data_IF_847813666267
#
_entry.id   IF_847813666267
#
_cell.length_a   1.000
_cell.length_b   1.000
_cell.length_c   1.000
_cell.angle_alpha   90.00
_cell.angle_beta   90.00
_cell.angle_gamma   90.00
#
_symmetry.space_group_name_H-M   'P 1'
#
loop_
_entity.id
_entity.type
_entity.pdbx_description
1 polymer ?
#
# COMPACT_ATOMS: atom_id res chain seq x y z
N UNK A 1 31.03 3.86 15.68
CA UNK A 1 31.71 4.01 14.38
C UNK A 1 31.03 2.93 13.38
N UNK A 2 30.75 3.73 12.06
CA UNK A 2 30.18 2.38 11.21
C UNK A 2 31.24 1.87 10.39
N UNK A 3 31.49 0.43 10.37
CA UNK A 3 32.37 -0.22 9.71
C UNK A 3 32.20 -0.65 8.46
N UNK A 4 33.23 0.34 7.34
CA UNK A 4 33.14 0.41 6.02
C UNK A 4 33.45 -1.27 6.03
N UNK A 5 32.35 -1.82 5.18
CA UNK A 5 32.67 -3.52 4.80
C UNK A 5 32.64 -3.18 3.49
N UNK A 6 33.76 -3.94 2.60
CA UNK A 6 33.72 -3.79 1.03
C UNK A 6 33.22 -5.44 0.56
N UNK A 7 32.18 -5.44 -0.21
CA UNK A 7 31.36 -6.37 -0.88
C UNK A 7 31.71 -6.66 -1.91
N UNK A 8 32.71 -8.15 -2.10
CA UNK A 8 33.76 -8.53 -3.23
C UNK A 8 33.11 -9.47 -4.14
N UNK A 9 31.61 -9.97 -3.73
CA UNK A 9 31.39 -11.02 -4.61
C UNK A 9 29.98 -10.90 -4.15
N UNK A 10 28.64 -11.76 -5.07
CA UNK A 10 27.65 -12.31 -4.97
C UNK A 10 27.27 -13.13 -4.02
N UNK A 11 28.71 -13.98 -3.88
CA UNK A 11 27.94 -14.60 -2.65
C UNK A 11 28.33 -14.21 -1.23
N UNK A 12 28.68 -13.28 -1.04
CA UNK A 12 28.08 -12.31 0.42
C UNK A 12 26.87 -12.29 0.99
N UNK A 13 26.83 -12.75 2.07
CA UNK A 13 25.40 -13.24 2.73
C UNK A 13 24.80 -11.23 2.87
N UNK A 14 25.38 -10.32 3.04
CA UNK A 14 23.95 -9.27 2.76
C UNK A 14 23.89 -9.45 1.33
N UNK A 15 24.49 -10.07 0.32
CA UNK A 15 24.10 -9.60 -1.16
C UNK A 15 22.72 -10.52 -1.08
N UNK A 16 22.73 -11.59 -0.87
CA UNK A 16 21.91 -12.73 -0.79
C UNK A 16 20.48 -12.15 0.19
N UNK A 17 21.08 -11.72 1.08
CA UNK A 17 19.68 -10.90 1.64
C UNK A 17 18.95 -10.05 0.61
N UNK A 18 19.30 -9.12 0.52
CA UNK A 18 19.19 -7.79 -0.45
C UNK A 18 18.28 -8.37 -1.96
N UNK A 19 18.85 -9.71 -1.92
CA UNK A 19 17.90 -10.24 -3.34
C UNK A 19 17.42 -11.17 -2.65
N UNK A 20 17.06 -10.93 -1.70
CA UNK A 20 15.58 -11.89 -1.26
C UNK A 20 14.82 -10.72 -0.51
N UNK A 21 15.50 -10.03 -0.49
CA UNK A 21 13.92 -8.87 -0.10
C UNK A 21 13.94 -8.04 -1.09
N UNK A 22 14.47 -8.14 -2.05
CA UNK A 22 14.36 -7.55 -3.20
C UNK A 22 13.57 -8.46 -4.50
N UNK A 23 13.23 -10.07 -4.57
CA UNK A 23 12.69 -10.29 -5.27
C UNK A 23 11.41 -11.49 -4.68
N UNK A 24 11.76 -11.45 -3.47
CA UNK A 24 10.75 -12.30 -2.55
C UNK A 24 9.53 -11.69 -1.71
N UNK A 25 8.50 -11.48 -2.02
CA UNK A 25 7.86 -10.63 -0.83
C UNK A 25 7.48 -10.95 0.26
N UNK A 26 7.15 -12.63 0.43
CA UNK A 26 7.29 -13.75 1.64
C UNK A 26 8.41 -12.81 2.76
N UNK A 27 9.78 -12.65 1.86
CA UNK A 27 10.89 -12.29 2.82
C UNK A 27 10.66 -11.17 3.68
N UNK A 28 9.97 -9.85 2.24
CA UNK A 28 9.56 -8.77 2.97
C UNK A 28 8.73 -8.91 3.96
N UNK A 29 7.62 -9.13 3.96
CA UNK A 29 6.80 -9.26 5.11
C UNK A 29 7.40 -9.97 6.63
N UNK A 30 8.31 -11.52 5.85
CA UNK A 30 8.38 -11.79 7.28
C UNK A 30 9.57 -10.85 8.10
N UNK A 31 10.85 -10.38 7.46
CA UNK A 31 11.70 -9.72 7.82
C UNK A 31 10.75 -7.52 8.22
N UNK A 32 9.75 -7.67 7.60
CA UNK A 32 9.20 -6.30 7.49
C UNK A 32 10.16 -5.09 7.52
N UNK A 33 11.05 -5.62 6.31
CA UNK A 33 12.10 -5.21 5.16
C UNK A 33 11.66 -4.71 3.97
N UNK A 34 11.67 -3.83 3.24
CA UNK A 34 12.10 -3.47 1.94
C UNK A 34 13.12 -3.10 1.33
N UNK A 35 13.74 -3.64 0.46
CA UNK A 35 14.72 -2.80 -0.26
C UNK A 35 14.39 -1.56 -1.42
N UNK A 36 14.98 -0.20 -0.83
CA UNK A 36 14.57 0.78 -1.73
C UNK A 36 15.63 0.92 -2.42
N UNK A 37 15.11 0.95 -3.65
CA UNK A 37 16.32 0.43 -4.88
C UNK A 37 16.23 0.08 -6.20
N UNK A 38 15.86 0.43 -7.26
CA UNK A 38 15.29 -0.18 -8.46
C UNK A 38 16.00 -0.16 -9.89
N UNK A 39 15.89 -1.40 -10.45
CA UNK A 39 16.27 -2.28 -11.61
C UNK A 39 17.30 -1.99 -12.65
N UNK A 40 17.55 -0.48 -12.69
CA UNK A 40 18.90 -0.04 -12.96
C UNK A 40 19.62 -0.37 -11.83
N UNK A 41 19.34 0.00 -10.82
CA UNK A 41 19.91 -0.32 -9.35
C UNK A 41 20.93 -1.81 -9.16
N UNK A 42 20.63 -3.04 -9.76
CA UNK A 42 20.93 -4.20 -9.90
C UNK A 42 21.64 -4.82 -10.56
N UNK A 43 21.37 -3.77 -12.28
CA UNK A 43 22.04 -4.50 -13.43
C UNK A 43 23.57 -3.90 -13.09
N UNK A 44 23.37 -2.38 -12.51
CA UNK A 44 24.67 -2.18 -12.14
C UNK A 44 25.26 -2.61 -11.20
N UNK A 45 24.77 -3.42 -10.07
CA UNK A 45 25.68 -3.83 -8.94
C UNK A 45 26.32 -5.34 -9.92
N UNK A 46 25.71 -5.91 -11.09
CA UNK A 46 26.51 -6.86 -11.60
C UNK A 46 26.71 -7.23 -12.51
N UNK A 47 27.13 -6.47 -13.44
CA UNK A 47 28.55 -5.80 -14.18
C UNK A 47 29.82 -6.41 -13.98
N UNK A 48 29.72 -5.48 -12.39
CA UNK A 48 30.84 -4.52 -11.82
C UNK A 48 31.55 -5.37 -10.97
N UNK A 49 30.98 -6.75 -10.71
CA UNK A 49 31.72 -7.59 -9.74
C UNK A 49 32.67 -8.33 -10.95
N UNK A 50 32.18 -8.64 -12.16
CA UNK A 50 33.01 -8.99 -13.16
C UNK A 50 33.83 -7.66 -14.35
N UNK A 51 34.78 -6.91 -13.34
CA UNK A 51 35.45 -5.72 -14.13
C UNK A 51 34.57 -4.48 -14.35
N UNK A 52 34.58 -3.63 -12.89
CA UNK A 52 34.04 -1.96 -13.16
C UNK A 52 34.52 -1.41 -13.99
N UNK A 53 33.69 -0.24 -14.43
CA UNK A 53 34.04 0.96 -14.79
C UNK A 53 33.43 2.12 -13.65
N UNK A 54 33.80 2.48 -13.14
CA UNK A 54 33.56 4.04 -12.03
C UNK A 54 32.07 3.94 -11.72
N UNK A 55 31.58 4.67 -10.44
CA UNK A 55 29.86 5.33 -10.12
C UNK A 55 30.36 5.23 -8.75
N UNK A 56 30.26 6.66 -8.47
CA UNK A 56 30.47 6.94 -6.76
C UNK A 56 29.39 7.60 -6.12
N UNK A 57 27.79 7.24 -6.55
CA UNK A 57 26.88 8.02 -6.06
C UNK A 57 25.38 7.24 -5.77
N UNK A 58 25.84 6.25 -5.54
CA UNK A 58 24.10 5.28 -5.47
C UNK A 58 24.09 4.33 -3.68
N UNK A 59 23.26 4.97 -3.28
CA UNK A 59 22.93 4.02 -1.94
C UNK A 59 21.90 2.75 -1.91
N UNK A 60 22.15 2.33 -1.78
CA UNK A 60 21.38 0.81 -1.65
C UNK A 60 21.10 0.43 0.22
N UNK A 61 19.59 0.89 0.72
CA UNK A 61 19.11 0.34 1.78
C UNK A 61 17.63 -0.49 2.01
N UNK A 62 18.02 -1.21 2.85
CA UNK A 62 16.47 -1.70 3.55
C UNK A 62 16.06 -0.53 4.65
N UNK A 63 15.12 -0.12 4.43
CA UNK A 63 13.78 0.57 5.56
C UNK A 63 13.15 -0.45 5.98
N UNK A 64 12.24 0.04 6.82
CA UNK A 64 10.94 -0.96 7.71
C UNK A 64 9.99 -0.59 6.82
N UNK A 65 9.19 -1.35 6.31
CA UNK A 65 7.89 -1.62 5.58
C UNK A 65 6.65 -0.83 6.68
N UNK A 66 6.23 -0.05 6.12
CA UNK A 66 4.65 0.85 6.69
C UNK A 66 3.68 -0.27 6.86
N UNK A 67 2.78 -0.50 7.76
CA UNK A 67 2.27 -1.72 8.27
C UNK A 67 0.55 -1.19 7.51
N UNK A 68 -0.02 -2.20 7.38
CA UNK A 68 -1.04 -2.07 7.07
C UNK A 68 -2.14 -1.49 7.55
N UNK A 69 -3.26 -0.40 7.49
CA UNK A 69 -4.36 -0.38 8.69
C UNK A 69 -5.29 -1.70 8.26
N UNK A 70 -6.10 -2.04 9.63
CA UNK A 70 -7.06 -3.13 9.19
C UNK A 70 -8.60 -2.62 8.23
N UNK A 71 -8.79 -1.03 8.64
CA UNK A 71 -10.07 -0.33 7.62
C UNK A 71 -9.09 0.81 7.64
N UNK A 72 -9.48 1.51 6.40
CA UNK A 72 -9.48 3.02 5.86
C UNK A 72 -9.78 3.92 7.09
N UNK A 73 -9.11 4.97 7.62
CA UNK A 73 -9.14 5.91 8.50
C UNK A 73 -10.99 6.59 8.42
N UNK A 74 -11.62 6.91 9.47
CA UNK A 74 -12.54 7.10 9.30
C UNK A 74 -12.66 8.86 8.32
N UNK A 75 -11.95 9.42 8.29
CA UNK A 75 -11.79 10.52 7.63
C UNK A 75 -11.51 10.33 6.20
N UNK A 76 -11.43 9.30 6.06
CA UNK A 76 -11.20 8.91 4.37
C UNK A 76 -12.65 9.74 3.66
N UNK A 77 -12.44 10.09 2.58
CA UNK A 77 -13.09 10.85 1.75
C UNK A 77 -13.01 10.21 0.46
N UNK A 78 -12.02 10.32 -0.25
CA UNK A 78 -10.94 9.80 -1.86
C UNK A 78 -10.38 8.52 -1.11
N UNK A 79 -11.13 7.37 -1.67
CA UNK A 79 -10.77 5.95 -1.12
C UNK A 79 -9.83 5.76 -2.55
N UNK A 80 -9.05 5.13 -2.65
CA UNK A 80 -8.43 4.37 -4.24
C UNK A 80 -8.74 3.31 -3.74
N UNK A 81 -9.59 2.06 -4.68
CA UNK A 81 -9.44 0.70 -4.73
C UNK A 81 -8.62 0.14 -5.97
N UNK A 82 -7.98 -0.57 -5.74
CA UNK A 82 -7.27 -1.40 -6.65
C UNK A 82 -7.64 -3.28 -6.72
N UNK A 83 -7.78 -3.31 -8.20
CA UNK A 83 -7.72 -4.85 -8.07
C UNK A 83 -7.35 -5.44 -9.29
N UNK A 84 -6.47 -6.34 -9.07
CA UNK A 84 -6.38 -7.00 -10.40
C UNK A 84 -4.77 -6.23 -11.32
N UNK A 85 -4.43 -5.57 -10.12
CA UNK A 85 -2.92 -4.69 -10.91
C UNK A 85 -2.20 -5.94 -10.98
N UNK A 86 -1.38 -6.27 -12.01
CA UNK A 86 -0.35 -7.22 -12.12
C UNK A 86 0.92 -6.40 -12.11
N UNK A 87 1.02 -4.93 -13.11
CA UNK A 87 2.19 -4.64 -13.39
C UNK A 87 2.82 -3.49 -12.12
N UNK A 88 4.03 -4.33 -11.55
CA UNK A 88 4.66 -2.98 -9.79
C UNK A 88 4.72 -1.81 -10.43
N UNK A 89 5.44 -1.70 -11.88
CA UNK A 89 5.60 0.08 -12.39
C UNK A 89 4.36 0.52 -12.44
N UNK A 90 3.05 0.04 -12.51
CA UNK A 90 1.92 0.81 -13.07
C UNK A 90 1.24 1.12 -11.91
N UNK A 91 1.60 -0.02 -10.68
CA UNK A 91 0.95 0.09 -9.95
C UNK A 91 1.90 1.19 -8.91
N UNK A 92 2.70 1.45 -8.84
CA UNK A 92 3.50 2.72 -8.42
C UNK A 92 3.35 4.10 -8.73
N UNK A 93 2.99 3.58 -10.21
CA UNK A 93 2.45 5.31 -10.83
C UNK A 93 1.32 5.67 -10.32
N UNK A 94 0.08 4.40 -10.28
CA UNK A 94 -1.12 4.49 -9.92
C UNK A 94 -0.89 5.38 -8.02
N UNK A 95 -0.09 4.51 -7.61
CA UNK A 95 0.16 5.50 -6.02
C UNK A 95 1.31 6.83 -6.10
N UNK A 96 1.69 6.83 -6.37
CA UNK A 96 2.62 8.16 -7.02
C UNK A 96 1.65 9.26 -7.20
N UNK A 97 0.61 9.12 -8.07
CA UNK A 97 -0.85 9.97 -8.16
C UNK A 97 -1.90 10.17 -7.58
N UNK A 98 -2.10 9.20 -7.20
CA UNK A 98 -2.72 9.20 -5.90
C UNK A 98 -2.18 10.05 -5.01
N UNK A 99 -1.04 9.68 -4.25
CA UNK A 99 -0.56 10.74 -3.19
C UNK A 99 -0.14 12.19 -3.69
N UNK A 100 -0.07 12.44 -5.29
CA UNK A 100 0.05 13.98 -5.50
C UNK A 100 -1.36 14.67 -5.21
N UNK A 101 -2.29 13.94 -5.81
CA UNK A 101 -3.55 14.19 -6.29
C UNK A 101 -4.18 14.60 -4.42
N UNK A 102 -3.30 13.54 -3.38
CA UNK A 102 -3.67 13.75 -1.98
C UNK A 102 -5.31 12.95 -1.67
N UNK A 103 -5.03 12.25 -2.64
CA UNK A 103 -6.19 10.89 -2.10
C UNK A 103 -5.84 10.34 -0.48
N UNK A 104 -6.80 9.84 -0.06
CA UNK A 104 -6.89 9.99 1.58
C UNK A 104 -6.43 8.27 2.32
N UNK A 105 -6.91 7.31 0.84
CA UNK A 105 -6.05 5.86 1.13
C UNK A 105 -6.35 4.95 0.16
N UNK A 106 -5.54 3.90 0.30
CA UNK A 106 -5.74 2.79 -0.70
C UNK A 106 -6.06 1.26 0.05
N UNK A 107 -7.23 0.96 -0.92
CA UNK A 107 -7.55 -0.40 -0.28
C UNK A 107 -6.66 -1.45 -1.94
N UNK A 108 -6.11 -2.36 -1.37
CA UNK A 108 -5.80 -3.57 -1.84
C UNK A 108 -6.91 -4.64 -2.18
N UNK A 109 -7.54 -5.13 -2.90
CA UNK A 109 -8.33 -5.87 -3.33
C UNK A 109 -7.15 -7.81 -3.55
N UNK A 110 -7.98 -8.68 -3.25
CA UNK A 110 -7.30 -9.63 -3.42
C UNK A 110 -6.46 -10.15 -4.47
N UNK A 111 -6.94 -10.01 -5.50
CA UNK A 111 -6.68 -10.33 -7.10
C UNK A 111 -5.14 -9.12 -7.58
N UNK A 112 -5.05 -8.39 -6.85
CA UNK A 112 -3.91 -7.26 -6.89
C UNK A 112 -2.85 -8.05 -6.38
N UNK A 113 -1.72 -8.32 -7.73
CA UNK A 113 -1.16 -9.51 -7.66
C UNK A 113 0.20 -8.76 -7.44
N UNK A 114 0.44 -7.20 -7.83
CA UNK A 114 1.39 -6.74 -7.79
C UNK A 114 1.68 -6.20 -6.42
N UNK A 115 3.31 -6.51 -5.78
CA UNK A 115 3.52 -6.14 -5.00
C UNK A 115 3.83 -4.67 -4.72
N UNK A 116 2.69 -3.66 -3.84
CA UNK A 116 3.41 -2.25 -3.60
C UNK A 116 4.69 -2.37 -3.12
N UNK A 117 5.28 -2.92 -2.37
CA UNK A 117 6.65 -2.94 -1.97
C UNK A 117 7.83 -3.75 -2.56
N UNK A 118 7.64 -4.23 -3.96
CA UNK A 118 8.53 -4.48 -5.05
C UNK A 118 9.76 -3.23 -5.52
N UNK A 119 10.88 -3.54 -5.48
CA UNK A 119 12.17 -2.60 -6.28
C UNK A 119 11.68 -1.60 -7.24
N UNK A 120 10.49 -1.97 -7.68
CA UNK A 120 9.82 -1.22 -9.08
C UNK A 120 8.67 -0.23 -8.53
N UNK A 121 7.56 -0.81 -7.80
CA UNK A 121 6.50 -0.16 -7.13
C UNK A 121 7.01 1.17 -6.84
N UNK A 122 8.34 0.69 -5.21
CA UNK A 122 8.30 1.89 -4.56
C UNK A 122 9.23 2.65 -5.16
N UNK A 123 9.90 2.40 -6.39
CA UNK A 123 10.57 3.72 -7.51
C UNK A 123 9.59 4.23 -8.09
N UNK A 124 9.05 3.76 -8.89
CA UNK A 124 7.78 4.31 -9.45
C UNK A 124 6.54 4.78 -8.05
N UNK A 125 6.52 4.48 -7.78
CA UNK A 125 5.39 5.39 -6.09
C UNK A 125 6.24 6.33 -5.46
N UNK A 126 7.53 6.36 -5.65
CA UNK A 126 8.57 7.10 -4.63
C UNK A 126 8.07 7.20 -3.28
N UNK A 127 8.00 5.96 -2.46
CA UNK A 127 7.25 5.97 -1.57
C UNK A 127 6.47 6.19 -1.08
N UNK A 128 5.08 6.54 -1.97
CA UNK A 128 3.94 6.47 -1.27
C UNK A 128 3.20 6.14 -0.49
N UNK A 129 3.36 4.66 -0.05
CA UNK A 129 2.86 4.59 1.01
C UNK A 129 3.28 4.72 2.47
N UNK A 130 4.83 5.12 2.14
CA UNK A 130 5.20 5.84 3.71
C UNK A 130 4.12 6.53 4.30
N UNK A 131 3.30 7.86 3.06
CA UNK A 131 2.43 8.62 3.58
C UNK A 131 1.31 8.55 3.58
N UNK A 132 0.58 7.61 3.11
CA UNK A 132 -0.40 7.16 2.81
C UNK A 132 -1.18 6.15 3.23
N UNK A 133 -2.49 6.29 4.07
CA UNK A 133 -3.03 5.07 4.78
C UNK A 133 -3.68 3.86 3.55
N UNK A 134 -3.22 2.99 3.85
CA UNK A 134 -3.06 1.68 3.22
C UNK A 134 -4.07 0.54 3.58
N UNK A 135 -4.69 -0.44 2.93
CA UNK A 135 -5.51 -1.85 3.65
C UNK A 135 -5.12 -2.86 2.75
N UNK A 136 -5.74 -3.94 3.10
CA UNK A 136 -5.57 -5.30 1.98
C UNK A 136 -6.91 -6.33 2.54
N UNK A 137 -7.85 -6.50 1.90
CA UNK A 137 -8.94 -7.02 2.18
C UNK A 137 -10.19 -7.04 0.81
N UNK A 138 -11.26 -8.33 1.57
CA UNK A 138 -12.05 -8.50 0.77
C UNK A 138 -13.38 -7.68 0.15
N UNK A 139 -14.12 -7.34 -0.71
CA UNK A 139 -14.77 -6.50 -1.06
C UNK A 139 -15.74 -6.50 -0.13
N UNK A 140 -16.21 -7.34 0.47
CA UNK A 140 -17.48 -7.48 1.27
C UNK A 140 -16.98 -6.54 2.60
N UNK A 141 -15.69 -6.54 3.00
CA UNK A 141 -15.53 -5.78 4.32
C UNK A 141 -15.38 -4.70 3.76
N UNK A 142 -15.06 -3.78 3.04
CA UNK A 142 -15.13 -2.42 2.16
C UNK A 142 -16.30 -1.95 1.71
N UNK A 143 -16.97 -2.90 0.78
CA UNK A 143 -18.98 -2.53 1.06
C UNK A 143 -19.23 -1.97 2.42
N UNK A 144 -19.31 -2.26 3.67
CA UNK A 144 -19.68 -1.71 4.46
C UNK A 144 -19.09 -0.47 5.16
N UNK A 145 -17.24 -0.36 4.64
CA UNK A 145 -16.99 1.04 5.11
C UNK A 145 -17.60 2.36 4.96
N UNK A 146 -17.70 1.44 2.99
CA UNK A 146 -18.25 2.17 1.57
C UNK A 146 -19.57 3.14 2.28
N UNK A 147 -20.94 2.69 2.65
CA UNK A 147 -22.20 2.61 3.06
C UNK A 147 -21.45 3.33 4.73
N UNK A 148 -21.01 3.13 5.20
CA UNK A 148 -20.69 3.73 6.79
C UNK A 148 -20.32 5.22 6.73
N UNK A 149 -19.23 5.00 5.96
CA UNK A 149 -18.41 6.75 5.29
C UNK A 149 -19.62 7.85 4.61
N UNK A 150 -20.22 7.22 3.68
CA UNK A 150 -21.57 7.80 2.75
C UNK A 150 -20.15 7.68 1.54
N UNK A 151 -19.61 7.15 0.93
CA UNK A 151 -19.00 7.35 -0.03
C UNK A 151 -19.44 7.04 -1.37
N UNK A 152 -19.48 7.76 -2.60
CA UNK A 152 -19.99 7.52 -3.28
C UNK A 152 -19.15 5.89 -4.08
N UNK A 153 -19.74 4.91 -4.42
CA UNK A 153 -18.78 4.02 -5.06
C UNK A 153 -18.97 3.89 -6.74
N UNK A 154 -17.71 3.68 -7.49
CA UNK A 154 -17.42 3.93 -8.96
C UNK A 154 -16.25 3.35 -9.26
N UNK A 155 -16.43 2.74 -10.11
CA UNK A 155 -15.44 2.18 -11.28
C UNK A 155 -15.33 2.06 -12.28
N UNK A 156 -14.36 2.94 -12.66
CA UNK A 156 -13.20 2.75 -13.97
C UNK A 156 -13.90 1.53 -15.65
N UNK A 157 -14.98 1.66 -16.11
CA UNK A 157 -15.05 0.93 -16.59
C UNK A 157 -15.05 1.39 -18.48
N UNK A 158 -14.22 0.49 -19.56
CA UNK A 158 -14.13 0.84 -20.75
C UNK A 158 -15.64 0.99 -21.68
N UNK A 159 -16.83 0.24 -20.73
CA UNK A 159 -18.36 0.13 -21.01
C UNK A 159 -19.38 0.87 -20.13
N UNK A 160 -18.69 1.85 -19.22
CA UNK A 160 -19.38 2.39 -18.65
C UNK A 160 -20.26 3.88 -19.71
N UNK A 161 -20.90 4.37 -18.54
CA UNK A 161 -21.18 6.11 -19.44
C UNK A 161 -20.23 6.80 -19.30
N UNK A 162 -20.42 7.84 -20.21
CA UNK A 162 -19.19 8.57 -20.37
C UNK A 162 -19.23 9.85 -19.13
N UNK A 163 -18.22 10.37 -18.42
CA UNK A 163 -18.47 11.69 -17.63
C UNK A 163 -17.77 12.92 -17.99
N UNK A 164 -18.26 14.03 -17.63
CA UNK A 164 -18.37 15.21 -18.02
C UNK A 164 -18.97 15.56 -19.40
N UNK A 165 -20.57 15.01 -19.65
CA UNK A 165 -20.86 15.70 -20.37
C UNK A 165 -22.30 15.71 -19.37
N UNK A 166 -23.21 16.51 -20.15
CA UNK A 166 -24.80 16.90 -19.43
C UNK A 166 -25.63 15.57 -18.82
N UNK A 167 -25.69 15.66 -17.29
CA UNK A 167 -26.36 14.86 -16.84
C UNK A 167 -25.66 13.51 -16.21
N UNK A 168 -24.41 13.52 -16.34
CA UNK A 168 -23.28 12.44 -16.14
C UNK A 168 -23.83 12.12 -14.80
N UNK A 169 -23.50 10.77 -14.43
CA UNK A 169 -23.63 10.47 -12.82
C UNK A 169 -23.16 11.31 -11.92
N UNK A 170 -22.12 11.60 -11.87
CA UNK A 170 -21.85 12.64 -10.88
C UNK A 170 -22.43 13.95 -10.72
N UNK A 171 -22.87 14.26 -11.08
CA UNK A 171 -23.77 15.64 -11.46
C UNK A 171 -25.19 15.24 -10.88
N UNK A 172 -25.69 14.16 -11.63
CA UNK A 172 -27.43 13.83 -11.39
C UNK A 172 -27.31 13.02 -9.83
N UNK A 173 -25.98 12.06 -9.75
CA UNK A 173 -26.32 11.38 -8.58
C UNK A 173 -25.52 11.68 -7.14
N UNK A 174 -24.90 13.14 -7.54
CA UNK A 174 -23.92 14.28 -6.30
C UNK A 174 -24.59 14.36 -4.89
N UNK A 175 -25.92 14.37 -5.43
CA UNK A 175 -26.06 15.42 -4.14
C UNK A 175 -26.18 14.13 -2.54
N UNK A 176 -25.47 14.55 -1.76
CA UNK A 176 -25.28 14.30 -0.32
C UNK A 176 -23.97 12.90 0.05
N UNK A 177 -23.12 12.51 -0.56
CA UNK A 177 -21.77 12.04 -0.29
C UNK A 177 -20.84 12.70 -0.10
N UNK A 178 -20.32 12.12 1.13
CA UNK A 178 -18.92 12.42 1.65
C UNK A 178 -17.84 12.66 1.06
N UNK A 179 -17.90 12.19 -0.26
CA UNK A 179 -16.76 11.37 -1.11
C UNK A 179 -16.71 10.72 -2.20
N UNK A 180 -15.90 10.22 -2.54
CA UNK A 180 -15.85 9.00 -3.62
C UNK A 180 -14.76 7.27 -3.06
N UNK A 181 -15.42 6.13 -2.84
CA UNK A 181 -14.79 5.12 -3.75
C UNK A 181 -14.51 4.80 -4.79
N UNK A 182 -13.60 5.21 -5.85
CA UNK A 182 -13.39 4.74 -7.04
C UNK A 182 -11.99 3.52 -7.16
N UNK A 183 -12.92 2.57 -7.70
CA UNK A 183 -12.23 1.50 -8.19
C UNK A 183 -11.48 1.50 -9.57
N UNK A 184 -10.43 1.10 -9.55
CA UNK A 184 -9.41 1.15 -10.46
C UNK A 184 -9.35 -0.51 -11.05
N UNK A 185 -9.56 -1.13 -11.86
CA UNK A 185 -9.20 -2.67 -12.27
C UNK A 185 -8.35 -2.43 -13.27
N UNK A 186 -7.10 -3.45 -13.14
CA UNK A 186 -6.56 -4.15 -14.22
C UNK A 186 -7.15 -4.67 -15.26
N UNK A 187 -6.51 -4.88 -16.53
CA UNK A 187 -6.85 -5.67 -17.62
C UNK A 187 -7.23 -7.33 -16.89
N UNK A 188 -6.31 -8.10 -16.00
CA UNK A 188 -6.81 -8.93 -15.83
C UNK A 188 -7.00 -9.09 -14.26
N UNK A 189 -7.90 -8.31 -13.90
CA UNK A 189 -8.90 -8.47 -12.48
C UNK A 189 -10.26 -9.05 -13.05
N UNK A 190 -10.15 -10.18 -13.95
CA UNK A 190 -10.84 -11.23 -14.40
C UNK A 190 -12.04 -10.81 -15.27
N UNK A 191 -12.86 -12.13 -16.26
CA UNK A 191 -13.75 -11.72 -16.77
C UNK A 191 -15.03 -11.36 -16.16
N UNK A 192 -15.21 -11.64 -14.77
CA UNK A 192 -15.91 -11.18 -13.79
C UNK A 192 -16.36 -9.60 -13.72
N UNK A 193 -17.47 -9.20 -13.75
CA UNK A 193 -18.30 -7.66 -13.95
C UNK A 193 -17.83 -7.08 -13.00
N UNK A 194 -17.63 -5.53 -13.03
CA UNK A 194 -17.58 -4.81 -11.97
C UNK A 194 -18.65 -4.98 -10.61
N UNK A 195 -18.08 -5.04 -9.32
CA UNK A 195 -19.55 -5.01 -8.57
C UNK A 195 -20.46 -4.59 -8.74
N UNK A 196 -22.20 -5.02 -8.64
CA UNK A 196 -22.77 -4.80 -8.74
C UNK A 196 -23.47 -3.39 -8.33
N UNK A 197 -22.53 -3.13 -7.08
CA UNK A 197 -22.89 -2.03 -6.02
C UNK A 197 -21.59 -0.85 -6.28
N UNK A 198 -21.10 -0.73 -7.76
CA UNK A 198 -20.35 0.38 -8.25
C UNK A 198 -20.98 0.63 -9.62
N UNK A 199 -20.99 2.16 -9.66
CA UNK A 199 -21.47 2.91 -10.87
C UNK A 199 -20.67 2.81 -11.47
N UNK A 200 -20.72 1.91 -12.53
CA UNK A 200 -19.60 2.56 -13.86
C UNK A 200 -19.37 3.70 -14.52
N UNK A 201 -17.64 4.15 -14.48
CA UNK A 201 -17.84 4.91 -15.48
C UNK A 201 -17.00 5.26 -15.97
N UNK A 202 -16.87 5.99 -17.36
CA UNK A 202 -15.70 5.90 -18.11
C UNK A 202 -15.54 7.29 -18.95
N UNK A 203 -13.78 7.74 -18.86
CA UNK A 203 -12.81 8.92 -19.49
C UNK A 203 -13.16 9.34 -20.82
N UNK A 204 -13.69 10.80 -21.00
CA UNK A 204 -13.06 10.58 -22.51
C UNK A 204 -12.09 10.60 -22.87
N UNK A 205 -11.38 9.95 -24.19
CA UNK A 205 -10.41 10.46 -24.89
C UNK A 205 -10.61 10.59 -26.12
N UNK A 206 -9.56 11.37 -26.68
CA UNK A 206 -9.60 12.25 -28.11
C UNK A 206 -10.20 11.39 -29.25
N UNK A 207 -9.99 9.74 -29.09
CA UNK A 207 -10.43 8.82 -29.89
C UNK A 207 -12.02 8.29 -29.90
N UNK A 208 -12.83 8.80 -28.61
CA UNK A 208 -13.84 8.31 -28.03
C UNK A 208 -13.50 6.43 -27.61
N UNK A 209 -12.59 6.15 -27.61
CA UNK A 209 -11.88 4.90 -27.02
C UNK A 209 -11.55 4.59 -25.98
N UNK A 210 -11.92 4.32 -24.71
CA UNK A 210 -10.65 4.94 -23.91
C UNK A 210 -10.79 3.11 -24.27
N UNK A 211 -9.07 2.49 -23.95
CA UNK A 211 -8.55 1.39 -23.88
C UNK A 211 -7.64 1.05 -22.57
N UNK A 212 -8.65 0.26 -21.65
CA UNK A 212 -7.79 0.18 -20.46
C UNK A 212 -7.08 -1.26 -20.88
N UNK A 213 -5.53 -0.99 -21.43
CA UNK A 213 -4.11 -2.00 -21.59
C UNK A 213 -3.26 -2.66 -20.41
N UNK A 214 -2.63 -2.88 -20.12
CA UNK A 214 -1.97 -3.25 -19.03
C UNK A 214 -1.11 -2.15 -18.97
N UNK A 215 -0.46 -1.51 -19.85
CA UNK A 215 1.11 -0.65 -20.59
C UNK A 215 0.25 0.79 -20.37
N UNK A 216 -1.15 0.95 -20.39
CA UNK A 216 -1.66 2.60 -20.35
C UNK A 216 -2.36 2.59 -18.92
N UNK A 217 -2.59 1.15 -18.02
CA UNK A 217 -3.63 1.89 -16.80
C UNK A 217 -3.11 2.50 -15.67
N UNK A 218 -1.67 2.69 -15.55
CA UNK A 218 -0.99 3.66 -14.31
C UNK A 218 -1.94 5.21 -14.94
N UNK A 219 -1.23 5.57 -16.46
CA UNK A 219 -1.85 6.72 -16.78
C UNK A 219 -3.14 7.29 -16.70
N UNK A 220 -3.76 5.87 -17.16
CA UNK A 220 -5.82 6.49 -17.37
C UNK A 220 -6.02 6.28 -15.87
N UNK A 221 -5.78 5.42 -15.36
CA UNK A 221 -6.47 5.81 -13.56
C UNK A 221 -5.49 7.23 -13.46
N UNK A 222 -4.85 7.66 -13.40
CA UNK A 222 -3.98 8.50 -12.65
C UNK A 222 -5.18 9.96 -13.24
N UNK A 223 -5.12 10.10 -14.68
CA UNK A 223 -6.27 11.51 -15.27
C UNK A 223 -8.00 10.80 -14.28
N UNK A 224 -8.26 9.60 -14.78
CA UNK A 224 -9.33 9.53 -14.22
C UNK A 224 -9.17 10.03 -12.01
N UNK A 225 -8.21 9.72 -11.54
CA UNK A 225 -8.07 10.57 -10.15
C UNK A 225 -7.80 11.78 -9.84
N UNK A 226 -7.49 12.36 -11.53
CA UNK A 226 -7.09 13.90 -11.65
C UNK A 226 -9.24 14.37 -11.70
N UNK A 227 -9.12 13.83 -12.97
CA UNK A 227 -10.71 14.70 -13.19
C UNK A 227 -11.78 14.01 -12.52
N UNK A 228 -11.71 13.17 -11.94
CA UNK A 228 -12.89 12.96 -11.05
C UNK A 228 -13.06 13.63 -9.51
N UNK A 229 -11.79 13.56 -8.64
CA UNK A 229 -11.65 14.67 -7.64
C UNK A 229 -11.65 16.06 -8.24
N UNK A 230 -11.44 16.47 -9.57
CA UNK A 230 -11.25 18.27 -9.19
C UNK A 230 -12.17 18.98 -10.33
N UNK A 231 -12.99 17.45 -10.56
CA UNK A 231 -14.12 18.42 -11.38
C UNK A 231 -15.72 17.79 -10.43
N UNK A 232 -15.62 16.83 -9.38
CA UNK A 232 -16.72 16.43 -9.37
C UNK A 232 -16.65 16.42 -7.59
N UNK A 233 -15.47 16.35 -6.56
CA UNK A 233 -14.80 16.00 -5.44
C UNK A 233 -14.47 16.95 -4.95
N UNK A 234 -14.70 18.59 -5.72
CA UNK A 234 -13.63 19.47 -5.09
C UNK A 234 -13.87 20.20 -4.08
N UNK A 235 -14.83 20.15 -3.38
CA UNK A 235 -15.13 19.98 -1.39
C UNK A 235 -14.59 19.45 -0.86
N UNK A 236 -13.92 17.86 -1.15
CA UNK A 236 -13.02 17.24 -0.32
C UNK A 236 -11.59 17.60 -0.80
N UNK A 237 -11.20 18.40 -2.19
CA UNK A 237 -9.90 18.47 -2.34
C UNK A 237 -9.12 19.17 -1.30
N UNK A 238 -9.72 20.13 -0.51
CA UNK A 238 -9.61 21.41 0.67
C UNK A 238 -9.07 20.44 1.75
N UNK A 239 -9.99 19.13 2.30
CA UNK A 239 -9.71 18.11 3.57
C UNK A 239 -8.65 17.99 4.11
N UNK A 240 -7.74 18.45 5.10
CA UNK A 240 -6.13 17.87 5.84
C UNK A 240 -6.20 16.73 5.47
N UNK A 241 -4.85 16.40 4.92
CA UNK A 241 -3.80 15.74 4.87
C UNK A 241 -3.82 14.66 5.87
N UNK A 242 -4.08 13.04 5.71
CA UNK A 242 -4.04 12.44 6.75
C UNK A 242 -2.95 11.30 6.82
N UNK A 243 -1.92 11.95 7.17
CA UNK A 243 -0.50 10.74 7.30
C UNK A 243 -1.30 9.69 7.64
N UNK A 244 -0.05 8.57 7.12
CA UNK A 244 0.22 7.10 7.67
C UNK A 244 0.42 7.28 9.12
N UNK A 245 0.55 6.64 9.96
CA UNK A 245 0.54 6.17 11.53
C UNK A 245 2.11 6.51 11.39
N UNK A 246 3.03 6.52 11.94
CA UNK A 246 4.15 6.06 11.79
C UNK A 246 4.61 4.78 12.62
N UNK A 247 5.20 3.53 12.04
CA UNK A 247 5.66 2.11 12.85
C UNK A 247 5.97 2.83 14.23
N UNK A 248 5.39 1.82 15.27
CA UNK A 248 6.03 2.15 16.60
C UNK A 248 7.55 2.44 16.50
N UNK A 249 8.27 2.82 16.87
CA UNK A 249 9.96 3.19 17.56
C UNK A 249 9.88 2.05 18.74
N UNK A 250 11.05 1.08 17.89
CA UNK A 250 11.37 0.10 19.50
C UNK A 250 11.78 1.07 20.48
N UNK A 251 11.00 1.01 21.77
CA UNK A 251 10.69 1.63 22.85
C UNK A 251 9.44 2.40 23.48
N UNK A 252 9.06 2.93 22.10
CA UNK A 252 7.87 3.38 22.67
C UNK A 252 6.92 2.21 23.57
N UNK A 253 6.10 2.93 24.34
CA UNK A 253 5.22 2.13 25.61
C UNK A 253 4.36 0.81 25.46
N UNK A 254 4.21 1.01 23.60
CA UNK A 254 3.22 0.28 23.35
C UNK A 254 3.88 -0.73 22.54
N UNK A 255 5.06 -1.04 22.80
CA UNK A 255 6.32 -2.56 22.14
C UNK A 255 5.80 -3.29 22.93
N UNK A 256 4.76 -4.64 22.14
CA UNK A 256 4.25 -5.65 22.75
C UNK A 256 5.47 -6.77 23.22
N UNK A 257 5.71 -7.09 24.28
CA UNK A 257 6.98 -7.83 24.71
C UNK A 257 6.66 -8.99 24.08
N UNK A 258 7.64 -9.46 23.01
CA UNK A 258 7.44 -11.14 22.51
C UNK A 258 8.82 -11.56 23.08
N UNK A 259 8.31 -13.20 23.54
CA UNK A 259 9.17 -14.12 23.78
C UNK A 259 10.43 -14.75 22.91
N UNK A 260 11.54 -15.38 23.12
CA UNK A 260 12.49 -15.64 21.94
C UNK A 260 12.00 -16.35 20.89
N UNK A 261 10.20 -16.69 21.41
CA UNK A 261 9.72 -17.52 19.97
C UNK A 261 9.16 -17.29 19.68
N UNK A 262 8.50 -15.70 19.54
CA UNK A 262 7.91 -14.91 18.40
C UNK A 262 6.06 -15.18 18.96
N UNK A 263 5.80 -15.55 19.92
CA UNK A 263 4.14 -16.21 20.49
C UNK A 263 4.02 -14.75 21.26
N UNK A 264 2.95 -14.32 20.71
CA UNK A 264 2.20 -13.00 21.36
C UNK A 264 1.45 -13.85 22.63
N UNK A 265 1.49 -12.84 23.81
CA UNK A 265 0.83 -13.62 25.32
C UNK A 265 0.00 -12.58 25.37
N UNK A 266 -1.53 -13.36 25.67
CA UNK A 266 -2.42 -11.81 26.34
C UNK A 266 -1.93 -11.56 27.62
N UNK A 267 -2.31 -10.45 27.91
CA UNK A 267 -2.19 -10.12 29.25
C UNK A 267 -1.84 -10.64 30.73
N UNK A 268 -3.34 -10.99 30.24
CA UNK A 268 -4.36 -12.11 31.18
C UNK A 268 -3.45 -13.21 31.39
N UNK A 269 -2.63 -13.75 30.69
CA UNK A 269 -1.54 -14.83 31.25
C UNK A 269 -0.50 -14.55 32.06
N UNK A 270 0.51 -13.33 31.89
CA UNK A 270 1.24 -13.28 32.12
C UNK A 270 0.85 -12.06 33.85
N UNK A 271 -0.19 -11.45 33.76
CA UNK A 271 -0.63 -11.28 35.56
C UNK A 271 -1.17 -12.37 36.23
N UNK A 272 -1.53 -13.94 35.80
CA UNK A 272 -1.87 -14.71 36.12
C UNK A 272 -0.45 -15.75 36.94
N UNK A 273 0.50 -15.60 35.98
CA UNK A 273 1.55 -16.08 36.13
C UNK A 273 2.10 -15.24 37.16
N UNK A 274 2.53 -14.00 37.33
CA UNK A 274 3.44 -13.46 38.31
C UNK A 274 2.45 -12.94 39.69
N UNK A 275 1.62 -13.60 39.74
CA UNK A 275 0.44 -13.70 40.68
C UNK A 275 1.06 -14.77 41.45
N UNK A 276 0.77 -15.96 40.38
CA UNK A 276 1.37 -17.64 40.95
C UNK A 276 2.29 -17.73 41.59
N UNK A 277 3.42 -16.82 41.02
CA UNK A 277 4.75 -16.92 41.36
C UNK A 277 4.57 -16.23 42.93
N UNK A 278 4.09 -14.88 42.94
CA UNK A 278 4.05 -14.49 44.23
C UNK A 278 3.62 -14.93 45.66
N UNK A 279 2.56 -15.89 45.28
CA UNK A 279 2.10 -16.83 46.36
C UNK A 279 2.93 -17.88 46.63
N UNK A 280 4.17 -18.70 45.71
CA UNK A 280 4.83 -20.05 46.07
C UNK A 280 5.90 -18.83 46.66
N UNK A 281 6.31 -17.86 46.80
CA UNK A 281 7.62 -17.26 47.65
C UNK A 281 6.99 -17.02 48.88
N UNK A 282 5.55 -16.49 49.12
CA UNK A 282 4.90 -16.61 50.61
C UNK A 282 4.57 -17.94 51.22
N UNK A 283 5.02 -19.27 50.81
CA UNK A 283 4.83 -20.03 51.83
C UNK A 283 6.60 -20.93 51.48
N UNK A 284 7.62 -20.85 50.97
CA UNK A 284 8.63 -21.16 50.83
C UNK A 284 9.70 -20.48 52.49
N UNK A 285 9.31 -19.20 52.68
CA UNK A 285 9.76 -18.64 53.92
C UNK A 285 9.65 -18.81 55.55
N UNK A 286 10.25 -19.82 56.21
CA UNK A 286 10.75 -20.48 57.58
C UNK A 286 11.93 -20.41 57.59
N UNK A 287 12.45 -19.65 58.15
CA UNK A 287 13.76 -19.68 59.42
C UNK A 287 14.64 -18.65 59.17
N UNK A 288 14.22 -18.07 60.19
CA UNK A 288 14.74 -17.89 61.42
C UNK A 288 13.72 -18.03 62.82
#
# INVERSE_FOLDING_TARGET
>A
MASHRVIKSLSDPLVAELLGLANESARRVESKLCVVSGKKLLNELAEKVANMRSYQHNMLGTIRMPQPLEKPPDTTKLLLILDGVIDAGQLGTILRSAFALKWHSIWFLPRTNADPFDHKAIRSSQGALWHMPFSYGKLDRLERFIEESSLFPAVLDTKGPLIGGDGDIFTTNSPSTNGIALLIRGPHAGLATPPKSFNRVRLSDAGGRMNLTEADLGMVASVALHEIKNNYFQHVSASPFVASPEAPREGSKYAHHFDARGRARSRRVLERQQAARRTDRFRTGKTT
#
